data_IF_805340695212
#
_entry.id   IF_805340695212
#
_cell.length_a   1.000
_cell.length_b   1.000
_cell.length_c   1.000
_cell.angle_alpha   90.00
_cell.angle_beta   90.00
_cell.angle_gamma   90.00
#
_symmetry.space_group_name_H-M   'P 1'
#
loop_
_entity.id
_entity.type
_entity.pdbx_description
1 polymer ?
#
# COMPACT_ATOMS: atom_id res chain seq x y z
N UNK A 1 74.74 -18.44 11.47
CA UNK A 1 73.91 -17.57 11.82
C UNK A 1 73.58 -16.26 11.24
N UNK A 2 73.13 -15.97 10.07
CA UNK A 2 72.29 -15.17 9.42
C UNK A 2 71.45 -14.43 9.97
N UNK A 3 71.44 -13.43 10.52
CA UNK A 3 70.25 -12.58 10.88
C UNK A 3 69.69 -11.54 10.60
N UNK A 4 68.82 -11.16 9.77
CA UNK A 4 67.46 -10.49 9.42
C UNK A 4 68.16 -9.92 8.29
N UNK A 5 66.98 -9.67 7.32
CA UNK A 5 65.91 -9.03 7.68
C UNK A 5 64.44 -9.74 6.92
N UNK A 6 63.32 -10.16 6.93
CA UNK A 6 62.38 -10.59 6.00
C UNK A 6 61.23 -9.56 5.88
N UNK A 7 61.92 -8.12 6.53
CA UNK A 7 61.15 -6.99 6.57
C UNK A 7 60.92 -6.14 5.17
N UNK A 8 61.98 -6.45 4.22
CA UNK A 8 62.16 -5.66 3.26
C UNK A 8 60.98 -6.13 2.08
N UNK A 9 61.14 -7.60 2.21
CA UNK A 9 59.90 -8.18 1.17
C UNK A 9 57.96 -7.67 1.49
N UNK A 10 58.28 -7.38 2.74
CA UNK A 10 56.54 -6.73 3.53
C UNK A 10 56.23 -5.47 2.76
N UNK A 11 57.00 -4.58 2.32
CA UNK A 11 57.21 -3.35 1.38
C UNK A 11 57.20 -2.83 0.19
N UNK A 12 57.15 -4.31 -0.86
CA UNK A 12 57.65 -4.20 -2.43
C UNK A 12 56.33 -3.27 -2.83
N UNK A 13 56.36 -2.39 -3.96
CA UNK A 13 55.15 -1.87 -4.90
C UNK A 13 54.24 -3.08 -5.00
N UNK A 14 54.70 -3.93 -5.82
CA UNK A 14 53.96 -5.55 -5.92
C UNK A 14 52.60 -6.07 -4.71
N UNK A 15 53.79 -5.41 -3.45
CA UNK A 15 52.59 -6.24 -2.26
C UNK A 15 51.94 -5.13 -1.97
N UNK A 16 52.07 -3.56 -2.37
CA UNK A 16 51.30 -2.63 -1.85
C UNK A 16 49.64 -3.02 -3.11
N UNK A 17 50.24 -3.07 -4.62
CA UNK A 17 49.01 -2.98 -5.55
C UNK A 17 48.72 -4.14 -5.40
N UNK A 18 49.37 -5.54 -4.89
CA UNK A 18 48.30 -6.51 -4.62
C UNK A 18 47.59 -6.71 -3.43
N UNK A 19 47.92 -5.92 -2.10
CA UNK A 19 46.91 -5.49 -1.09
C UNK A 19 46.21 -4.38 -1.42
N UNK A 20 46.18 -3.26 -2.00
CA UNK A 20 45.37 -2.47 -2.40
C UNK A 20 44.43 -2.54 -3.63
N UNK A 21 44.55 -3.56 -4.55
CA UNK A 21 43.65 -3.99 -5.43
C UNK A 21 42.99 -5.24 -4.60
N UNK A 22 43.15 -6.08 -3.84
CA UNK A 22 42.62 -6.96 -3.13
C UNK A 22 41.28 -6.34 -2.26
N UNK A 23 41.88 -5.05 -1.22
CA UNK A 23 41.19 -4.57 -0.26
C UNK A 23 39.82 -3.77 -1.19
N UNK A 24 40.38 -3.23 -2.29
CA UNK A 24 39.47 -2.50 -3.52
C UNK A 24 38.34 -3.64 -3.90
N UNK A 25 38.79 -4.69 -4.20
CA UNK A 25 37.96 -5.50 -4.44
C UNK A 25 37.19 -6.06 -3.51
N UNK A 26 37.24 -6.56 -2.23
CA UNK A 26 36.63 -6.58 -1.26
C UNK A 26 35.62 -6.06 -0.77
N UNK A 27 35.71 -4.15 -0.97
CA UNK A 27 35.03 -3.50 -0.58
C UNK A 27 33.81 -3.45 -2.04
N UNK A 28 34.38 -3.21 -3.14
CA UNK A 28 33.50 -3.21 -4.28
C UNK A 28 32.59 -4.69 -4.39
N UNK A 29 33.00 -5.73 -3.66
CA UNK A 29 32.05 -7.22 -3.56
C UNK A 29 30.87 -7.10 -2.38
N UNK A 30 31.12 -5.90 -1.59
CA UNK A 30 30.36 -5.65 -0.64
C UNK A 30 29.10 -4.90 -1.11
N UNK A 31 29.29 -3.82 -1.83
CA UNK A 31 28.53 -3.28 -2.49
C UNK A 31 27.43 -3.57 -3.60
N UNK A 32 28.13 -5.43 -4.20
CA UNK A 32 27.83 -6.23 -5.20
C UNK A 32 26.65 -7.03 -4.43
N UNK A 33 27.00 -7.55 -3.28
CA UNK A 33 26.19 -8.65 -2.80
C UNK A 33 25.44 -7.84 -1.71
N UNK A 34 24.52 -8.04 -1.56
CA UNK A 34 23.63 -7.69 -0.27
C UNK A 34 24.59 -7.85 0.88
N UNK A 35 24.43 -7.09 2.08
CA UNK A 35 25.34 -6.27 2.89
C UNK A 35 24.77 -7.73 4.05
N UNK A 36 24.10 -8.48 4.05
CA UNK A 36 23.34 -9.19 5.02
C UNK A 36 24.02 -10.70 4.62
N UNK A 37 24.89 -10.88 3.52
CA UNK A 37 25.19 -12.19 3.20
C UNK A 37 27.00 -12.07 3.39
N UNK A 38 27.44 -11.17 3.71
CA UNK A 38 29.14 -11.03 3.43
C UNK A 38 29.43 -10.72 5.17
N UNK A 39 29.09 -10.59 6.06
CA UNK A 39 29.51 -10.79 7.16
C UNK A 39 28.94 -11.27 8.17
N UNK A 40 29.39 -12.48 9.36
CA UNK A 40 28.68 -12.14 10.05
C UNK A 40 27.44 -11.73 11.29
N UNK A 41 26.36 -12.01 11.25
CA UNK A 41 25.15 -10.82 11.52
C UNK A 41 25.96 -10.34 13.33
N UNK A 42 26.01 -9.16 13.54
CA UNK A 42 26.21 -8.47 14.82
C UNK A 42 24.98 -8.46 15.39
N UNK A 43 25.00 -8.83 16.63
CA UNK A 43 23.39 -8.84 17.42
C UNK A 43 22.41 -7.60 17.65
N UNK A 44 22.63 -6.76 16.97
CA UNK A 44 21.23 -5.93 16.62
C UNK A 44 21.12 -5.77 15.29
N UNK A 45 21.33 -6.66 14.44
CA UNK A 45 19.94 -7.05 13.11
C UNK A 45 18.87 -6.17 13.37
N UNK A 46 18.58 -5.04 13.63
CA UNK A 46 17.05 -4.24 13.23
C UNK A 46 16.63 -5.23 12.26
N UNK A 47 15.83 -6.00 12.55
CA UNK A 47 15.20 -7.39 11.70
C UNK A 47 14.14 -5.87 10.85
N UNK A 48 14.29 -6.24 9.75
CA UNK A 48 13.95 -5.22 8.47
C UNK A 48 12.40 -5.90 8.52
N UNK A 49 11.34 -5.13 9.16
CA UNK A 49 9.84 -5.84 8.82
C UNK A 49 9.70 -5.90 8.00
N UNK A 50 9.85 -5.40 6.75
CA UNK A 50 9.13 -5.31 5.82
C UNK A 50 10.01 -6.60 4.83
N UNK A 51 11.13 -7.09 5.57
CA UNK A 51 11.54 -8.20 4.56
C UNK A 51 10.20 -9.25 4.08
N UNK A 52 10.49 -9.86 2.84
CA UNK A 52 9.67 -10.42 2.67
C UNK A 52 9.69 -12.28 3.81
N UNK A 53 8.42 -12.43 4.40
CA UNK A 53 8.18 -13.83 5.18
C UNK A 53 7.72 -14.86 4.25
N UNK A 54 8.07 -16.08 4.70
CA UNK A 54 7.21 -17.57 4.61
C UNK A 54 6.09 -16.87 4.31
N UNK A 55 4.75 -17.53 4.00
CA UNK A 55 3.67 -16.93 3.86
C UNK A 55 3.30 -18.96 4.53
N UNK A 56 1.87 -18.15 5.30
CA UNK A 56 1.68 -19.61 5.85
C UNK A 56 1.03 -20.55 4.84
N UNK A 57 0.54 -19.88 3.57
CA UNK A 57 -0.17 -20.70 2.28
C UNK A 57 0.73 -20.28 1.28
N UNK A 58 0.60 -20.88 -0.11
CA UNK A 58 1.49 -20.70 -0.78
C UNK A 58 0.83 -19.67 -1.41
N UNK A 59 1.04 -18.37 -1.42
CA UNK A 59 0.37 -17.24 -2.45
C UNK A 59 1.06 -16.90 -3.70
N UNK A 60 0.07 -17.03 -4.82
CA UNK A 60 0.29 -16.31 -6.16
C UNK A 60 0.93 -15.37 -6.02
N UNK A 61 -0.07 -14.38 -5.76
CA UNK A 61 -0.35 -12.82 -5.74
C UNK A 61 1.12 -12.30 -4.94
N UNK A 62 1.80 -11.70 -5.57
CA UNK A 62 2.70 -10.61 -5.28
C UNK A 62 2.29 -9.04 -4.95
N UNK A 63 1.28 -8.35 -5.77
CA UNK A 63 1.28 -7.39 -5.21
C UNK A 63 -0.26 -7.19 -4.63
N UNK A 64 -1.06 -5.79 -4.70
CA UNK A 64 -2.44 -5.71 -4.65
C UNK A 64 -2.49 -4.20 -4.70
N UNK A 65 -3.20 -3.97 -5.88
CA UNK A 65 -3.43 -2.60 -6.05
C UNK A 65 -5.40 -2.84 -5.69
N UNK A 66 -5.66 -1.65 -4.56
CA UNK A 66 -6.36 -1.81 -3.91
C UNK A 66 -7.28 -0.07 -4.64
N UNK A 67 -8.34 -0.21 -5.10
CA UNK A 67 -9.55 1.10 -5.48
C UNK A 67 -10.35 1.02 -4.54
N UNK A 68 -10.06 2.04 -3.64
CA UNK A 68 -11.61 2.94 -2.71
C UNK A 68 -12.22 4.04 -3.21
N UNK A 69 -13.51 3.76 -3.95
CA UNK A 69 -13.96 4.67 -4.59
C UNK A 69 -15.30 5.26 -3.50
N UNK A 70 -14.25 6.18 -2.91
CA UNK A 70 -15.20 7.05 -2.36
C UNK A 70 -15.88 8.17 -2.67
N UNK A 71 -17.44 7.95 -2.20
CA UNK A 71 -18.46 8.78 -3.15
C UNK A 71 -18.48 8.45 -4.45
N UNK A 72 -18.17 6.68 -4.68
CA UNK A 72 -17.92 6.25 -6.02
C UNK A 72 -19.28 6.21 -6.40
N UNK A 73 -19.88 5.62 -7.57
CA UNK A 73 -21.06 5.04 -8.28
C UNK A 73 -21.37 3.65 -6.96
N UNK A 74 -23.32 3.58 -6.76
CA UNK A 74 -23.89 2.42 -6.31
C UNK A 74 -23.68 1.26 -6.62
N UNK A 75 -23.62 0.32 -5.67
CA UNK A 75 -23.22 -1.01 -6.02
C UNK A 75 -24.52 -1.50 -7.41
N UNK A 76 -25.75 -1.12 -6.77
CA UNK A 76 -26.81 -0.96 -7.49
C UNK A 76 -26.81 -0.78 -9.34
N UNK A 77 -26.03 0.35 -8.97
CA UNK A 77 -25.52 1.09 -10.87
C UNK A 77 -24.25 0.43 -11.57
N UNK A 78 -23.49 -0.87 -10.65
CA UNK A 78 -22.30 -1.65 -11.23
C UNK A 78 -22.83 -3.06 -11.32
N UNK A 79 -22.28 -3.75 -10.40
CA UNK A 79 -22.49 -5.14 -10.56
C UNK A 79 -23.46 -6.21 -9.56
N UNK A 80 -24.57 -5.46 -9.17
CA UNK A 80 -25.46 -5.96 -8.60
C UNK A 80 -27.10 -5.80 -9.04
N UNK A 81 -27.39 -6.08 -10.03
CA UNK A 81 -28.70 -6.11 -10.68
C UNK A 81 -29.70 -6.67 -9.56
N UNK A 82 -30.89 -5.73 -9.44
CA UNK A 82 -32.06 -5.91 -8.40
C UNK A 82 -33.23 -6.15 -9.43
N UNK A 83 -33.67 -7.26 -9.97
CA UNK A 83 -35.15 -6.71 -10.99
C UNK A 83 -36.29 -6.48 -10.14
N UNK A 84 -36.07 -6.99 -8.82
CA UNK A 84 -37.40 -6.19 -8.11
C UNK A 84 -37.04 -5.03 -7.16
N UNK A 85 -36.46 -4.51 -7.38
CA UNK A 85 -36.12 -3.09 -6.75
C UNK A 85 -36.25 -2.07 -8.34
N UNK A 86 -36.26 -2.78 -9.42
CA UNK A 86 -36.35 -2.27 -10.72
C UNK A 86 -37.65 -1.98 -10.87
N UNK A 87 -38.97 -2.86 -10.75
CA UNK A 87 -39.87 -3.25 -10.41
C UNK A 87 -40.85 -2.29 -9.79
N UNK A 88 -40.50 -1.91 -8.63
CA UNK A 88 -40.66 -0.84 -7.46
C UNK A 88 -40.29 0.21 -7.62
N UNK A 89 -39.24 0.56 -8.68
CA UNK A 89 -38.95 2.26 -8.59
C UNK A 89 -39.85 3.28 -8.71
N UNK A 90 -39.96 4.23 -7.76
CA UNK A 90 -40.85 4.82 -7.67
C UNK A 90 -41.80 4.68 -6.46
N UNK A 91 -42.12 3.74 -5.76
CA UNK A 91 -42.76 2.78 -4.69
C UNK A 91 -42.19 4.04 -2.99
N UNK A 92 -43.20 4.17 -2.54
CA UNK A 92 -42.73 4.66 -0.77
C UNK A 92 -42.71 3.58 -0.36
N UNK A 93 -41.38 3.49 0.63
CA UNK A 93 -41.28 2.50 1.54
C UNK A 93 -40.51 3.14 3.04
N UNK A 94 -41.17 2.99 4.34
CA UNK A 94 -40.68 3.28 5.56
C UNK A 94 -39.47 2.42 5.36
N UNK A 95 -38.28 2.54 5.57
CA UNK A 95 -36.99 2.69 5.96
C UNK A 95 -36.41 3.15 6.81
N UNK A 96 -36.19 2.58 7.65
CA UNK A 96 -34.86 2.92 8.65
C UNK A 96 -33.37 3.64 8.45
N UNK A 97 -32.97 5.20 8.27
CA UNK A 97 -32.24 5.58 7.88
C UNK A 97 -31.14 6.01 8.88
N UNK A 98 -31.80 6.25 10.20
CA UNK A 98 -30.60 6.90 10.84
C UNK A 98 -31.20 6.53 12.90
N UNK A 99 -30.98 4.95 13.26
CA UNK A 99 -30.97 4.94 14.93
C UNK A 99 -32.39 4.86 15.24
N UNK A 100 -32.97 3.94 14.19
CA UNK A 100 -34.93 3.29 14.31
C UNK A 100 -35.81 4.73 13.90
N UNK A 101 -34.78 5.43 13.63
CA UNK A 101 -36.34 6.24 12.81
C UNK A 101 -36.55 6.10 11.34
N UNK A 102 -37.57 6.02 11.33
CA UNK A 102 -38.18 5.33 10.12
C UNK A 102 -39.22 6.63 9.26
N UNK A 103 -38.56 6.85 8.06
CA UNK A 103 -38.79 8.11 6.97
C UNK A 103 -39.29 6.91 6.05
N UNK A 104 -40.28 7.55 5.41
CA UNK A 104 -40.93 7.22 3.97
C UNK A 104 -39.88 7.90 3.37
N UNK A 105 -39.38 6.77 2.35
CA UNK A 105 -38.33 6.84 1.48
C UNK A 105 -39.05 6.03 0.05
N UNK A 106 -38.46 7.52 -1.48
CA UNK A 106 -38.67 6.37 -2.86
C UNK A 106 -37.50 5.66 -2.92
N UNK A 107 -37.81 4.18 -3.65
CA UNK A 107 -37.28 3.24 -3.91
C UNK A 107 -37.02 3.69 -5.28
N UNK A 108 -35.31 4.01 -5.66
CA UNK A 108 -34.87 4.17 -6.97
C UNK A 108 -33.79 3.26 -7.39
N UNK A 109 -35.01 2.26 -8.47
CA UNK A 109 -33.95 1.21 -9.28
C UNK A 109 -33.01 2.31 -10.13
N UNK A 110 -32.08 1.36 -10.64
CA UNK A 110 -30.92 1.64 -11.53
C UNK A 110 -31.68 2.44 -13.09
N UNK A 111 -30.87 2.86 -13.13
CA UNK A 111 -31.07 3.99 -14.20
C UNK A 111 -30.47 3.48 -15.80
N UNK A 112 -29.51 2.11 -15.22
CA UNK A 112 -28.68 1.45 -16.21
C UNK A 112 -29.21 0.11 -16.98
N UNK A 113 -28.44 0.16 -17.86
CA UNK A 113 -28.92 -1.18 -18.27
C UNK A 113 -28.22 -2.41 -18.02
N UNK A 114 -27.94 -3.66 -18.05
CA UNK A 114 -27.71 -4.82 -17.50
C UNK A 114 -27.88 -6.16 -18.28
N UNK A 115 -26.50 -6.56 -18.53
CA UNK A 115 -26.10 -7.97 -18.99
C UNK A 115 -25.33 -8.66 -18.36
N UNK A 116 -25.13 -9.75 -18.32
CA UNK A 116 -24.59 -11.16 -18.12
C UNK A 116 -23.19 -11.56 -18.88
N UNK A 117 -22.28 -11.89 -18.54
CA UNK A 117 -20.61 -11.67 -19.31
C UNK A 117 -20.21 -12.55 -18.85
N UNK A 118 -19.34 -13.08 -20.46
CA UNK A 118 -18.53 -14.42 -20.08
C UNK A 118 -19.46 -15.65 -19.66
N UNK A 119 -18.49 -16.58 -19.20
CA UNK A 119 -18.65 -17.70 -18.71
C UNK A 119 -19.36 -18.05 -17.51
N UNK A 120 -19.10 -16.54 -16.50
CA UNK A 120 -19.44 -16.67 -15.12
C UNK A 120 -20.71 -16.28 -14.65
N UNK A 121 -21.13 -15.53 -16.02
CA UNK A 121 -22.83 -15.30 -16.20
C UNK A 121 -22.76 -13.91 -15.09
N UNK A 122 -21.58 -13.29 -14.52
CA UNK A 122 -22.05 -12.24 -13.62
C UNK A 122 -22.67 -10.89 -14.32
N UNK A 123 -22.98 -10.38 -13.46
CA UNK A 123 -23.97 -9.04 -13.94
C UNK A 123 -23.28 -8.13 -13.92
N UNK A 124 -23.20 -7.10 -15.13
CA UNK A 124 -22.39 -5.71 -14.95
C UNK A 124 -23.46 -4.71 -15.54
N UNK A 125 -23.02 -3.28 -15.33
CA UNK A 125 -23.64 -2.56 -16.37
C UNK A 125 -23.48 -1.83 -17.52
N UNK A 126 -23.63 -1.41 -18.09
CA UNK A 126 -23.33 -0.19 -19.21
C UNK A 126 -22.39 0.97 -18.58
N UNK A 127 -22.39 1.25 -17.21
CA UNK A 127 -21.29 1.84 -16.88
C UNK A 127 -20.14 1.78 -16.68
N UNK A 128 -19.63 0.49 -17.00
CA UNK A 128 -18.25 -0.02 -17.10
C UNK A 128 -18.32 -1.35 -18.17
N UNK A 129 -18.17 -0.76 -20.17
CA UNK A 129 -18.10 -1.39 -20.51
C UNK A 129 -17.22 -1.92 -20.99
N UNK A 130 -15.97 -1.40 -20.49
CA UNK A 130 -14.26 -2.47 -20.62
C UNK A 130 -14.05 -3.42 -19.59
N UNK A 131 -14.96 -3.01 -18.27
CA UNK A 131 -14.60 -3.69 -17.37
C UNK A 131 -15.61 -5.01 -17.64
N UNK A 132 -16.53 -4.97 -17.86
CA UNK A 132 -17.69 -6.08 -18.41
C UNK A 132 -17.12 -7.34 -19.91
N UNK A 133 -15.91 -6.99 -20.36
CA UNK A 133 -14.91 -7.85 -21.27
C UNK A 133 -13.75 -8.70 -19.97
N UNK A 134 -14.11 -8.79 -19.04
CA UNK A 134 -13.27 -8.77 -17.99
C UNK A 134 -13.56 -9.86 -16.58
N UNK A 135 -15.20 -10.09 -16.56
CA UNK A 135 -16.26 -10.37 -15.55
C UNK A 135 -15.53 -11.54 -15.29
N UNK A 136 -15.30 -12.96 -16.17
CA UNK A 136 -14.96 -14.16 -16.04
C UNK A 136 -13.43 -13.96 -15.23
N UNK A 137 -12.76 -13.34 -14.90
CA UNK A 137 -11.34 -13.29 -14.11
C UNK A 137 -12.04 -12.14 -12.82
N UNK A 138 -12.88 -12.17 -12.65
CA UNK A 138 -13.19 -11.39 -11.32
C UNK A 138 -14.13 -12.04 -10.34
N UNK A 139 -14.23 -11.72 -9.18
CA UNK A 139 -14.89 -12.14 -8.06
C UNK A 139 -15.77 -10.93 -7.97
N UNK A 140 -16.89 -11.17 -7.39
CA UNK A 140 -17.78 -10.23 -6.87
C UNK A 140 -18.27 -10.69 -5.46
N UNK A 141 -18.41 -10.00 -4.73
CA UNK A 141 -18.48 -10.41 -3.56
C UNK A 141 -19.36 -9.21 -2.98
N UNK A 142 -20.45 -10.16 -2.72
CA UNK A 142 -22.03 -9.34 -2.49
C UNK A 142 -22.17 -9.18 -0.86
N UNK A 143 -21.66 -10.14 0.06
CA UNK A 143 -21.64 -10.03 1.31
C UNK A 143 -21.32 -9.14 2.46
N UNK A 144 -20.49 -7.89 1.88
CA UNK A 144 -20.81 -7.27 2.28
C UNK A 144 -21.43 -6.20 3.19
N UNK A 145 -20.97 -6.48 4.49
CA UNK A 145 -22.50 -4.85 5.32
C UNK A 145 -21.68 -4.06 6.04
N UNK A 146 -21.95 -2.89 6.42
CA UNK A 146 -21.59 -1.98 7.34
C UNK A 146 -22.48 -2.25 9.08
N UNK A 147 -21.73 -1.65 9.73
CA UNK A 147 -22.08 -1.74 11.30
C UNK A 147 -22.70 -0.33 11.77
N UNK A 148 -22.33 0.70 11.13
CA UNK A 148 -22.31 2.18 10.82
C UNK A 148 -22.81 2.89 9.81
N UNK A 149 -24.07 3.34 9.92
CA UNK A 149 -24.65 4.15 8.90
C UNK A 149 -23.98 5.78 8.59
N UNK A 150 -22.39 5.75 9.88
CA UNK A 150 -22.43 7.19 9.91
C UNK A 150 -21.00 7.59 8.89
N UNK A 151 -20.31 8.47 7.56
CA UNK A 151 -19.78 7.92 6.80
C UNK A 151 -18.14 7.83 7.13
N UNK A 152 -17.60 8.40 8.11
CA UNK A 152 -16.90 8.47 8.37
C UNK A 152 -15.94 7.14 9.13
N UNK A 153 -17.40 6.37 10.27
CA UNK A 153 -16.66 5.25 10.85
C UNK A 153 -17.25 3.72 10.29
N UNK A 154 -18.22 4.10 8.54
CA UNK A 154 -18.05 3.37 7.58
C UNK A 154 -16.82 3.04 6.71
N UNK A 155 -16.19 4.62 6.48
CA UNK A 155 -15.07 3.97 5.77
C UNK A 155 -13.61 3.49 6.74
N UNK A 156 -13.59 3.63 8.06
CA UNK A 156 -12.91 2.67 9.14
C UNK A 156 -13.18 1.52 9.16
N UNK A 157 -14.49 1.06 8.91
CA UNK A 157 -14.79 -0.34 9.26
C UNK A 157 -14.32 -1.27 7.22
N UNK A 158 -14.47 -0.26 6.42
CA UNK A 158 -14.14 -0.99 5.07
C UNK A 158 -12.61 -1.13 4.96
N UNK A 159 -12.13 -0.05 5.45
CA UNK A 159 -10.52 -0.27 5.36
C UNK A 159 -10.06 -0.76 6.26
N UNK A 160 -10.15 -0.57 7.55
CA UNK A 160 -9.48 -1.41 8.98
C UNK A 160 -10.55 -2.59 9.29
N UNK A 161 -11.65 -2.65 9.33
CA UNK A 161 -12.04 -3.73 9.22
C UNK A 161 -12.69 -3.72 10.76
N UNK A 162 -12.73 -2.40 11.82
CA UNK A 162 -13.45 -1.97 12.70
C UNK A 162 -14.23 -0.42 12.47
N UNK A 163 -14.99 -0.18 13.08
CA UNK A 163 -16.08 1.20 12.82
C UNK A 163 -14.99 2.37 14.19
N UNK A 164 -14.41 1.91 14.81
CA UNK A 164 -12.87 2.17 15.70
C UNK A 164 -11.78 2.67 15.09
N UNK A 165 -11.35 3.84 15.41
CA UNK A 165 -9.94 4.13 15.16
C UNK A 165 -8.61 3.08 15.83
N UNK A 166 -7.35 3.38 15.22
CA UNK A 166 -6.12 2.32 15.62
C UNK A 166 -6.02 0.94 15.09
N UNK A 167 -7.49 0.21 14.83
CA UNK A 167 -6.61 -1.17 13.67
C UNK A 167 -6.44 -0.71 12.97
N UNK A 168 -5.26 -1.84 12.46
CA UNK A 168 -4.48 -1.83 11.01
C UNK A 168 -5.23 -1.79 9.78
N UNK A 169 -4.64 -0.88 8.73
CA UNK A 169 -5.93 -1.19 7.55
C UNK A 169 -4.92 -2.22 6.95
N UNK A 170 -5.87 -2.38 5.82
CA UNK A 170 -5.46 -3.55 4.40
C UNK A 170 -4.54 -3.41 4.41
N UNK A 171 -3.96 -2.12 3.64
CA UNK A 171 -2.28 -2.45 3.40
C UNK A 171 -1.22 -2.06 4.41
N UNK A 172 -1.73 -2.49 5.62
CA UNK A 172 -0.88 -2.81 6.33
C UNK A 172 -0.28 -4.19 6.64
N UNK A 173 -1.74 -4.66 6.86
CA UNK A 173 -1.57 -6.28 6.22
C UNK A 173 -1.49 -7.09 5.74
N UNK A 174 -1.78 -6.34 4.53
CA UNK A 174 -0.68 -6.94 3.14
C UNK A 174 0.62 -6.55 3.58
N UNK A 175 1.26 -5.24 3.49
CA UNK A 175 2.43 -5.04 3.93
C UNK A 175 3.28 -6.05 4.83
N UNK A 176 2.84 -6.39 6.10
CA UNK A 176 3.03 -7.20 7.07
C UNK A 176 2.73 -8.40 6.39
N UNK A 177 2.12 -8.88 5.58
CA UNK A 177 2.12 -10.39 5.06
C UNK A 177 2.79 -10.75 4.27
N UNK A 178 3.11 -9.64 2.63
CA UNK A 178 3.88 -9.92 1.75
C UNK A 178 5.31 -9.64 2.21
N UNK A 179 5.62 -8.31 3.11
CA UNK A 179 6.32 -7.68 2.86
C UNK A 179 6.61 -6.70 1.73
N UNK A 180 8.32 -6.29 1.61
CA UNK A 180 8.31 -5.21 0.48
C UNK A 180 9.08 -6.23 -0.27
N UNK A 181 9.08 -6.18 -1.47
CA UNK A 181 9.92 -6.59 -2.17
C UNK A 181 11.18 -5.41 -2.90
N UNK A 182 10.95 -4.05 -2.71
CA UNK A 182 12.07 -2.72 -2.47
C UNK A 182 12.24 -2.19 -1.45
N UNK A 183 13.86 -2.62 -1.14
CA UNK A 183 14.39 -1.39 0.36
C UNK A 183 14.40 -0.35 -0.01
N UNK A 184 13.92 0.52 -0.89
CA UNK A 184 13.88 2.13 -1.20
C UNK A 184 12.87 2.63 -1.11
N UNK A 185 11.55 1.90 -1.35
CA UNK A 185 9.84 2.46 -1.43
C UNK A 185 9.64 1.63 -0.41
N UNK A 186 8.67 2.58 0.10
CA UNK A 186 7.19 2.28 1.17
C UNK A 186 6.55 0.48 0.46
N UNK A 187 6.55 -0.39 1.34
CA UNK A 187 5.71 -1.45 1.40
C UNK A 187 4.35 -1.21 0.94
N UNK A 188 3.10 -0.41 1.73
CA UNK A 188 2.44 0.34 2.01
C UNK A 188 1.74 2.29 1.01
N UNK A 189 2.17 1.70 -0.01
CA UNK A 189 1.57 3.30 -0.58
C UNK A 189 0.31 4.02 -1.20
N UNK A 190 0.03 4.58 -0.55
CA UNK A 190 -1.40 5.53 -0.83
C UNK A 190 -1.87 6.40 -1.47
N UNK A 191 -2.35 6.74 -2.65
CA UNK A 191 -2.51 7.62 -3.53
C UNK A 191 -4.28 8.06 -3.32
N UNK A 192 -4.61 9.66 -3.34
CA UNK A 192 -5.31 10.19 -3.32
C UNK A 192 -6.32 10.46 -4.28
N UNK A 193 -7.25 10.61 -4.47
CA UNK A 193 -8.17 11.60 -5.78
C UNK A 193 -7.72 13.24 -5.21
N UNK A 194 -7.25 13.84 -6.68
CA UNK A 194 -7.25 14.71 -6.30
C UNK A 194 -7.79 16.53 -5.73
N UNK A 195 -8.93 15.22 -6.10
CA UNK A 195 -10.48 15.94 -4.81
C UNK A 195 -10.30 16.27 -3.74
N UNK A 196 -9.79 14.81 -3.44
CA UNK A 196 -9.72 14.62 -1.95
C UNK A 196 -9.67 13.29 -1.02
N UNK A 197 -9.13 12.89 0.04
CA UNK A 197 -9.52 11.51 0.65
C UNK A 197 -10.47 10.98 1.30
N UNK A 198 -10.61 10.07 1.78
CA UNK A 198 -11.99 9.23 2.55
C UNK A 198 -11.67 9.91 4.12
N UNK A 199 -12.92 10.38 4.26
CA UNK A 199 -12.79 10.55 6.06
C UNK A 199 -12.72 9.49 6.61
N UNK A 200 -12.18 9.50 8.14
CA UNK A 200 -11.37 10.19 8.53
C UNK A 200 -10.04 11.03 8.39
N UNK A 201 -9.78 10.49 7.21
CA UNK A 201 -8.45 11.17 6.45
C UNK A 201 -7.00 9.92 6.59
N UNK A 202 -6.46 10.17 7.24
CA UNK A 202 -5.46 9.35 7.94
C UNK A 202 -5.36 8.22 8.34
N UNK A 203 -6.13 7.77 9.58
CA UNK A 203 -6.88 6.58 9.93
C UNK A 203 -7.53 5.70 8.83
N UNK A 204 -7.82 5.68 7.82
CA UNK A 204 -8.21 5.17 6.71
C UNK A 204 -6.95 4.12 6.38
N UNK A 205 -5.48 4.61 6.34
CA UNK A 205 -4.88 3.85 5.97
C UNK A 205 -3.79 3.59 7.24
N UNK A 206 -3.93 3.77 8.29
CA UNK A 206 -2.97 3.49 9.56
C UNK A 206 -2.40 2.23 9.88
N UNK A 207 -1.15 2.29 10.44
CA UNK A 207 -0.38 0.78 10.98
C UNK A 207 -1.03 0.51 11.97
N UNK A 208 -2.05 1.09 12.69
CA UNK A 208 -2.47 1.11 13.99
C UNK A 208 -1.52 0.54 15.27
N UNK A 209 -2.16 -0.87 15.89
CA UNK A 209 -1.14 -1.13 16.86
C UNK A 209 0.14 -1.92 15.72
N UNK A 210 0.02 -2.03 14.85
CA UNK A 210 1.47 -2.77 13.68
C UNK A 210 2.74 -1.79 14.16
N UNK A 211 4.03 -2.01 13.72
CA UNK A 211 5.11 -1.15 13.61
C UNK A 211 5.21 0.41 12.78
N UNK A 212 5.27 1.07 12.79
CA UNK A 212 5.64 2.13 12.35
C UNK A 212 5.88 1.67 10.62
N UNK A 213 6.87 0.61 10.60
CA UNK A 213 6.82 0.83 9.25
C UNK A 213 5.68 0.02 8.15
N UNK A 214 4.44 -0.51 8.33
CA UNK A 214 3.40 -0.71 7.83
C UNK A 214 2.52 0.60 7.22
N UNK A 215 2.92 1.61 8.30
CA UNK A 215 1.83 2.75 8.06
C UNK A 215 2.32 2.89 6.65
N UNK A 216 1.20 3.48 6.26
CA UNK A 216 0.31 4.04 4.87
C UNK A 216 1.19 5.19 4.12
N UNK A 217 2.15 5.31 3.61
CA UNK A 217 2.82 6.62 3.08
C UNK A 217 1.90 7.03 1.50
N UNK A 218 1.47 8.46 2.24
CA UNK A 218 0.77 9.19 1.29
C UNK A 218 2.15 9.80 -0.19
N UNK A 219 1.30 9.29 -1.25
CA UNK A 219 2.38 10.02 -2.45
C UNK A 219 1.31 10.77 -3.16
N UNK A 220 1.23 12.25 -3.54
CA UNK A 220 0.64 12.67 -4.29
C UNK A 220 0.92 12.49 -5.52
N UNK A 221 -0.33 12.60 -6.65
CA UNK A 221 -0.74 12.14 -7.44
C UNK A 221 0.16 13.50 -9.20
N UNK A 222 0.45 14.40 -8.22
CA UNK A 222 1.04 16.12 -8.62
C UNK A 222 1.80 16.53 -8.00
N UNK A 223 2.38 17.40 -8.53
CA UNK A 223 3.89 18.45 -7.82
C UNK A 223 4.71 17.12 -6.58
N UNK A 224 4.90 17.82 -5.69
CA UNK A 224 6.00 16.97 -4.87
C UNK A 224 5.43 16.27 -4.33
N UNK A 225 5.79 15.03 -4.62
CA UNK A 225 4.78 13.52 -4.21
C UNK A 225 4.97 12.93 -2.66
N UNK A 226 5.84 13.42 -1.99
CA UNK A 226 5.82 13.34 -0.50
C UNK A 226 6.14 15.07 -0.23
N UNK A 227 5.03 15.50 0.69
CA UNK A 227 5.41 16.46 1.50
C UNK A 227 6.41 17.10 2.34
N UNK A 228 7.09 18.00 1.53
CA UNK A 228 8.50 18.56 1.92
C UNK A 228 9.28 18.00 1.63
N UNK A 229 9.45 17.18 -0.04
CA UNK A 229 10.66 16.75 -0.33
C UNK A 229 11.43 17.43 -1.03
N UNK A 230 10.99 18.62 -2.07
CA UNK A 230 11.83 19.73 -2.43
C UNK A 230 11.63 20.79 -1.61
N UNK A 231 13.14 21.74 -1.30
CA UNK A 231 13.64 22.26 -0.47
C UNK A 231 12.23 23.80 -0.98
N UNK A 232 11.53 24.68 0.01
CA UNK A 232 10.27 25.56 -0.23
C UNK A 232 11.77 26.80 -0.50
N UNK A 233 11.02 27.71 -1.46
CA UNK A 233 12.02 29.53 -1.47
C UNK A 233 13.40 29.08 -1.64
N UNK A 234 14.28 29.98 -1.34
CA UNK A 234 15.90 30.39 -1.41
C UNK A 234 16.36 29.10 -0.87
N UNK A 235 15.66 28.15 -0.50
CA UNK A 235 16.57 27.16 0.08
C UNK A 235 17.22 26.03 -0.99
N UNK A 236 18.51 25.88 -1.02
CA UNK A 236 18.77 24.77 -2.29
C UNK A 236 18.87 23.66 -1.56
N UNK A 237 19.25 22.76 -1.93
CA UNK A 237 19.39 21.23 -1.70
C UNK A 237 20.75 21.22 -0.98
N UNK A 238 22.23 21.88 -1.43
CA UNK A 238 23.09 22.02 -0.87
C UNK A 238 23.01 23.05 0.53
N UNK A 239 22.10 24.00 0.87
CA UNK A 239 21.85 24.31 2.43
C UNK A 239 21.20 23.46 3.23
N UNK A 240 20.15 22.73 2.59
CA UNK A 240 19.92 21.22 3.53
C UNK A 240 20.70 20.66 3.80
N UNK A 241 21.51 20.27 2.59
CA UNK A 241 22.53 18.98 2.79
C UNK A 241 23.18 19.50 3.82
N UNK A 242 24.46 20.71 3.96
CA UNK A 242 24.92 21.72 5.14
C UNK A 242 24.16 21.41 6.64
N UNK A 243 23.33 21.53 7.12
CA UNK A 243 22.15 21.49 8.08
C UNK A 243 21.77 19.80 8.42
N UNK A 244 21.74 19.04 7.49
CA UNK A 244 21.81 17.33 8.14
C UNK A 244 23.17 17.35 8.33
N UNK A 245 23.79 17.98 7.70
CA UNK A 245 25.46 17.50 7.95
C UNK A 245 26.22 17.93 9.28
N UNK A 246 25.73 18.89 9.61
CA UNK A 246 25.85 20.05 11.26
C UNK A 246 25.48 19.02 12.20
N UNK A 247 24.04 18.02 11.74
CA UNK A 247 23.67 17.15 12.91
C UNK A 247 24.18 15.83 13.19
N UNK A 248 24.64 15.14 12.26
CA UNK A 248 25.46 14.04 12.09
C UNK A 248 26.91 13.51 12.10
#
# INVERSE_FOLDING_TARGET
MSLLPDHIEAQSRRNFLKTFGTSMAGISLSGIFDGSRVFAAPASTLLNPLAPRPQHFPAKAKACIYLYLYGGPSQMDLFDYKPELQKSSGKKIKMEIRRREMRDSVLQGSKRSFAQHGRSGLWCSDALPNVANHMDKMAVIKSLYMDSFAHGSANLQMNCGRVLQGHPALGAWIAHGLGSSNADLPGFVVMLDPRGGPIPGAANWTAGYMPAAYQGTVLRAQGNPVLNLRPGGNVTMAMQGEKVDAIN
#
